data_IF_247248902230
#
_entry.id   IF_247248902230
#
_cell.length_a   1.000
_cell.length_b   1.000
_cell.length_c   1.000
_cell.angle_alpha   90.00
_cell.angle_beta   90.00
_cell.angle_gamma   90.00
#
_symmetry.space_group_name_H-M   'P 1'
#
loop_
_entity.id
_entity.type
_entity.pdbx_description
1 polymer ?
#
# COMPACT_ATOMS: atom_id res chain seq x y z
N UNK A 1 -5.45 24.22 17.79
CA UNK A 1 -6.13 22.68 16.58
C UNK A 1 -6.10 21.93 17.18
N UNK A 2 -6.89 21.42 17.92
CA UNK A 2 -7.15 20.02 18.67
C UNK A 2 -7.12 18.68 17.23
N UNK A 3 -6.06 18.40 17.21
CA UNK A 3 -5.87 17.22 16.47
C UNK A 3 -6.78 15.66 17.13
N UNK A 4 -7.57 15.91 15.96
CA UNK A 4 -8.67 14.65 16.66
C UNK A 4 -8.28 12.98 16.06
N UNK A 5 -7.10 12.66 16.47
CA UNK A 5 -6.43 11.61 15.99
C UNK A 5 -7.14 10.44 14.99
N UNK A 6 -8.02 10.07 16.12
CA UNK A 6 -8.95 8.92 15.67
C UNK A 6 -9.34 9.34 14.22
N UNK A 7 -9.86 10.40 13.62
CA UNK A 7 -9.99 10.88 12.30
C UNK A 7 -9.21 11.48 11.57
N UNK A 8 -8.16 11.33 11.69
CA UNK A 8 -7.01 12.05 11.38
C UNK A 8 -5.89 10.87 10.88
N UNK A 9 -5.26 9.79 11.79
CA UNK A 9 -4.49 9.03 11.44
C UNK A 9 -4.95 7.42 10.64
N UNK A 10 -6.47 7.67 10.45
CA UNK A 10 -6.41 6.15 9.05
C UNK A 10 -5.74 7.30 8.01
N UNK A 11 -5.92 8.70 7.58
CA UNK A 11 -5.60 9.27 6.22
C UNK A 11 -4.48 9.22 5.71
N UNK A 12 -3.59 8.60 6.74
CA UNK A 12 -1.96 8.53 6.65
C UNK A 12 -1.69 7.22 5.61
N UNK A 13 -2.26 6.07 6.24
CA UNK A 13 -1.76 5.36 5.10
C UNK A 13 -2.89 5.22 4.03
N UNK A 14 -3.83 6.13 3.79
CA UNK A 14 -4.46 6.57 2.34
C UNK A 14 -3.34 7.34 1.62
N UNK A 15 -2.87 8.44 2.10
CA UNK A 15 -1.69 9.25 1.80
C UNK A 15 -0.59 8.70 1.14
N UNK A 16 0.06 7.56 1.81
CA UNK A 16 0.94 7.02 1.25
C UNK A 16 0.66 5.74 0.19
N UNK A 17 -0.68 5.02 0.25
CA UNK A 17 -0.83 4.66 -0.87
C UNK A 17 -1.31 5.29 -2.08
N UNK A 18 -1.72 6.56 -2.03
CA UNK A 18 -2.00 6.89 -3.22
C UNK A 18 -0.34 7.89 -4.01
N UNK A 19 0.36 8.18 -3.18
CA UNK A 19 1.51 8.49 -3.76
C UNK A 19 2.39 7.00 -4.40
N UNK A 20 2.12 5.88 -3.41
CA UNK A 20 2.72 4.89 -4.15
C UNK A 20 2.04 4.68 -5.30
N UNK A 21 1.18 4.72 -5.76
CA UNK A 21 0.09 4.91 -6.90
C UNK A 21 0.49 6.09 -8.00
N UNK A 22 1.02 7.09 -8.02
CA UNK A 22 1.28 8.15 -8.95
C UNK A 22 2.91 7.47 -8.86
N UNK A 23 4.06 6.76 -8.33
CA UNK A 23 5.03 6.77 -8.18
C UNK A 23 5.23 5.57 -9.22
N UNK A 24 4.81 4.51 -8.97
CA UNK A 24 4.79 3.25 -9.85
C UNK A 24 4.42 3.95 -11.44
N UNK A 25 3.02 4.74 -11.73
CA UNK A 25 2.80 5.04 -12.94
C UNK A 25 4.06 5.60 -13.65
N UNK A 26 4.15 6.88 -12.63
CA UNK A 26 5.57 7.47 -12.97
C UNK A 26 6.85 6.43 -13.56
N UNK A 27 6.55 5.71 -12.55
CA UNK A 27 8.53 4.81 -13.14
C UNK A 27 7.71 4.11 -14.37
N UNK A 28 7.13 3.67 -14.36
CA UNK A 28 6.63 2.85 -15.43
C UNK A 28 6.85 3.46 -16.68
N UNK A 29 6.02 4.92 -17.00
CA UNK A 29 6.27 5.77 -18.38
C UNK A 29 7.89 6.22 -18.22
N UNK A 30 8.46 6.32 -17.47
CA UNK A 30 10.16 7.00 -17.37
C UNK A 30 10.86 5.89 -17.83
N UNK A 31 10.95 4.89 -17.35
CA UNK A 31 11.79 3.51 -17.24
C UNK A 31 11.30 2.81 -18.84
N UNK A 32 9.81 2.73 -19.30
CA UNK A 32 9.39 1.92 -19.80
C UNK A 32 9.37 2.76 -21.31
N UNK A 33 8.62 3.91 -21.30
CA UNK A 33 7.68 4.63 -22.47
C UNK A 33 6.66 4.06 -22.66
N UNK A 34 5.83 4.34 -23.36
CA UNK A 34 4.48 4.16 -24.07
C UNK A 34 4.71 2.13 -25.23
N UNK A 35 5.78 1.43 -24.34
CA UNK A 35 6.17 0.21 -25.51
C UNK A 35 5.42 -0.86 -24.80
N UNK A 36 6.18 -2.18 -24.88
CA UNK A 36 5.20 -3.39 -24.92
C UNK A 36 5.24 -2.97 -23.63
N UNK A 37 6.13 -3.04 -22.88
CA UNK A 37 6.28 -3.28 -21.23
C UNK A 37 5.02 -2.53 -20.52
N UNK A 38 4.48 -1.22 -21.32
CA UNK A 38 3.81 -0.48 -20.82
C UNK A 38 2.16 -0.89 -20.63
N UNK A 39 1.98 -1.42 -20.93
CA UNK A 39 0.23 -2.60 -21.08
C UNK A 39 0.79 -3.50 -19.68
N UNK A 40 1.81 -4.10 -19.54
CA UNK A 40 1.96 -4.89 -18.17
C UNK A 40 2.13 -3.72 -16.61
N UNK A 41 2.73 -3.09 -16.99
CA UNK A 41 2.76 -2.21 -16.26
C UNK A 41 1.65 -1.32 -16.01
N UNK A 42 0.99 -0.96 -16.97
CA UNK A 42 -0.74 -0.77 -16.57
C UNK A 42 -1.52 -1.75 -15.78
N UNK A 43 -1.57 -2.80 -16.50
CA UNK A 43 -2.43 -3.89 -15.78
C UNK A 43 -1.67 -3.87 -14.05
N UNK A 44 -0.80 -3.82 -13.36
CA UNK A 44 0.10 -3.62 -12.47
C UNK A 44 -0.73 -2.71 -11.43
N UNK A 45 -1.05 -1.26 -12.56
CA UNK A 45 -1.21 -0.05 -11.81
C UNK A 45 -2.45 -0.17 -11.21
N UNK A 46 -3.37 -0.79 -12.57
CA UNK A 46 -4.81 -1.22 -12.20
C UNK A 46 -4.95 -2.01 -10.79
N UNK A 47 -4.27 -3.23 -10.62
CA UNK A 47 -4.57 -3.74 -9.34
C UNK A 47 -4.08 -2.79 -8.33
N UNK A 48 -3.38 -2.36 -8.67
CA UNK A 48 -2.89 -1.09 -7.24
C UNK A 48 -4.16 -0.32 -6.91
N UNK A 49 -4.08 0.49 -8.11
CA UNK A 49 -5.55 1.48 -8.22
C UNK A 49 -6.74 0.49 -6.94
N UNK A 50 -7.17 -0.68 -7.25
CA UNK A 50 -8.30 -1.29 -6.72
C UNK A 50 -7.92 -1.65 -5.22
N UNK A 51 -6.92 -2.36 -5.14
CA UNK A 51 -6.50 -2.52 -3.53
C UNK A 51 -6.24 -1.49 -3.41
N UNK A 52 -5.88 0.14 -3.63
CA UNK A 52 -6.15 1.03 -2.68
C UNK A 52 -7.59 1.73 -2.63
N UNK A 53 -8.44 1.36 -3.56
CA UNK A 53 -9.59 1.92 -3.34
C UNK A 53 -10.61 0.74 -2.52
N UNK A 54 -10.11 -0.42 -2.18
CA UNK A 54 -10.77 -1.45 -1.32
C UNK A 54 -9.89 -1.28 -0.47
N UNK A 55 -8.75 -0.57 0.13
CA UNK A 55 -8.34 -0.72 0.96
C UNK A 55 -8.83 1.02 2.02
N UNK A 56 -9.60 1.61 1.03
CA UNK A 56 -9.97 3.13 1.95
C UNK A 56 -11.76 2.36 2.46
N UNK A 57 -12.33 1.24 2.39
CA UNK A 57 -13.35 1.01 2.52
C UNK A 57 -12.99 -0.23 3.70
N UNK A 58 -11.90 -1.19 3.70
CA UNK A 58 -11.90 -2.06 4.44
C UNK A 58 -10.10 -2.16 4.61
N UNK A 59 -9.60 -1.58 5.61
CA UNK A 59 -8.32 -1.04 5.98
C UNK A 59 -7.59 -2.42 6.05
N UNK A 60 -8.55 -3.15 6.97
CA UNK A 60 -7.31 -4.73 7.55
C UNK A 60 -7.32 -5.48 5.67
N UNK A 61 -8.36 -5.59 4.97
CA UNK A 61 -8.53 -6.41 3.95
C UNK A 61 -6.92 -6.17 3.14
N UNK A 62 -7.38 -4.40 3.08
CA UNK A 62 -6.21 -3.48 2.29
C UNK A 62 -4.88 -3.98 2.08
N UNK A 63 -4.72 -3.77 4.04
CA UNK A 63 -3.30 -4.20 3.81
C UNK A 63 -2.78 -5.16 3.65
N UNK A 64 -3.56 -6.11 4.21
CA UNK A 64 -3.02 -7.59 3.03
C UNK A 64 -2.64 -7.65 1.95
N UNK A 65 -3.58 -6.87 1.02
CA UNK A 65 -3.89 -7.42 -0.35
C UNK A 65 -2.36 -6.55 -0.85
N UNK A 66 -2.01 -5.23 -0.14
CA UNK A 66 -0.54 -4.60 -0.30
C UNK A 66 0.41 -5.23 0.26
N UNK A 67 0.09 -6.33 0.83
CA UNK A 67 1.59 -7.30 1.34
C UNK A 67 1.67 -8.37 0.59
N UNK A 68 0.06 -9.02 0.34
CA UNK A 68 0.68 -9.83 -0.69
C UNK A 68 1.03 -9.72 -2.09
N UNK A 69 1.08 -8.48 -2.49
CA UNK A 69 1.38 -7.87 -3.66
C UNK A 69 3.17 -7.83 -3.81
N UNK A 70 3.47 -6.99 -2.50
CA UNK A 70 4.51 -7.34 -2.34
C UNK A 70 5.35 -8.51 -2.14
N UNK A 71 4.73 -9.43 -1.84
CA UNK A 71 4.89 -10.90 -1.55
C UNK A 71 5.19 -11.40 -3.30
N UNK A 72 4.12 -10.95 -4.26
CA UNK A 72 4.17 -11.58 -5.55
C UNK A 72 5.39 -11.12 -6.23
N UNK A 73 5.89 -9.61 -5.88
CA UNK A 73 6.49 -8.82 -6.40
C UNK A 73 7.88 -9.64 -6.53
N UNK A 74 8.25 -9.86 -5.36
CA UNK A 74 9.74 -10.69 -4.73
C UNK A 74 9.79 -11.79 -5.08
N UNK A 75 8.34 -12.78 -5.63
CA UNK A 75 8.10 -14.49 -6.08
C UNK A 75 8.64 -14.07 -7.60
N UNK A 76 8.14 -13.23 -8.70
CA UNK A 76 8.41 -12.78 -9.71
C UNK A 76 10.34 -12.45 -9.48
N UNK A 77 10.82 -12.10 -8.90
CA UNK A 77 12.08 -11.52 -8.66
C UNK A 77 13.19 -13.13 -8.44
N UNK A 78 12.31 -13.31 -7.55
CA UNK A 78 13.16 -14.71 -7.04
C UNK A 78 13.25 -15.56 -8.95
N UNK A 79 12.54 -15.84 -9.87
CA UNK A 79 12.63 -16.20 -11.42
C UNK A 79 13.68 -15.25 -11.90
N UNK A 80 14.52 -14.49 -11.60
CA UNK A 80 15.30 -13.22 -12.32
C UNK A 80 16.20 -13.00 -11.40
N UNK A 81 17.17 -13.87 -11.32
CA UNK A 81 18.29 -13.56 -10.11
C UNK A 81 18.39 -12.17 -9.01
N UNK A 82 17.87 -12.61 -8.24
CA UNK A 82 17.05 -11.67 -7.11
C UNK A 82 18.23 -10.82 -6.79
N UNK A 83 18.27 -9.49 -7.17
CA UNK A 83 18.43 -8.47 -6.88
C UNK A 83 18.41 -7.40 -5.91
N UNK A 84 18.62 -6.76 -5.32
CA UNK A 84 18.84 -5.77 -4.23
C UNK A 84 17.34 -4.47 -4.51
N UNK A 85 17.26 -4.97 -6.10
CA UNK A 85 16.43 -3.56 -6.72
C UNK A 85 14.63 -3.93 -6.18
N UNK A 86 14.98 -5.57 -6.31
CA UNK A 86 13.35 -6.15 -6.23
C UNK A 86 13.12 -6.36 -4.73
N UNK A 87 13.45 -6.12 -3.50
CA UNK A 87 13.47 -5.87 -2.08
C UNK A 87 13.79 -4.41 -2.07
N UNK A 88 14.44 -3.91 -2.75
CA UNK A 88 13.96 -1.88 -2.70
C UNK A 88 12.70 -1.72 -2.97
N UNK A 89 12.28 -2.56 -4.26
CA UNK A 89 10.86 -1.92 -4.80
C UNK A 89 9.72 -2.62 -4.43
N UNK A 90 10.05 -3.81 -3.40
CA UNK A 90 8.68 -4.48 -2.82
C UNK A 90 8.59 -3.55 -1.51
N UNK A 91 9.45 -2.99 -0.92
CA UNK A 91 9.56 -2.84 0.54
C UNK A 91 8.46 -1.87 0.56
N UNK A 92 8.48 -0.63 -0.37
CA UNK A 92 6.61 0.48 -0.19
C UNK A 92 5.63 -0.59 0.09
N UNK A 93 5.47 -1.25 -0.63
CA UNK A 93 4.32 -1.96 -0.46
C UNK A 93 3.84 -2.84 1.07
N UNK A 94 5.25 -3.40 1.64
CA UNK A 94 4.67 -3.68 2.68
C UNK A 94 4.67 -2.65 3.88
N UNK A 95 5.73 -1.34 3.51
CA UNK A 95 5.25 -0.72 4.61
C UNK A 95 3.81 0.05 4.74
N UNK A 96 2.92 0.27 3.42
CA UNK A 96 1.78 0.68 3.13
C UNK A 96 0.62 -0.61 4.09
N UNK A 97 1.27 -1.60 3.74
CA UNK A 97 0.37 -2.62 4.11
C UNK A 97 -0.01 -2.91 5.51
N UNK A 98 1.79 -2.68 6.52
CA UNK A 98 1.52 -2.32 7.43
C UNK A 98 1.15 -1.44 8.58
N UNK A 99 1.05 -0.26 7.86
CA UNK A 99 0.43 0.80 8.23
C UNK A 99 -1.02 1.22 8.13
N UNK A 100 -1.54 0.54 7.13
CA UNK A 100 -2.90 -0.08 6.99
C UNK A 100 -3.66 -0.88 8.36
N UNK A 101 -2.79 -2.00 9.02
CA UNK A 101 -3.17 -2.70 9.58
C UNK A 101 -3.19 -2.33 11.40
N UNK A 102 -1.77 -1.42 11.18
CA UNK A 102 -1.55 -0.97 12.33
C UNK A 102 -2.09 -0.12 12.75
N UNK A 103 -2.57 0.81 11.63
CA UNK A 103 -3.26 2.19 12.34
C UNK A 103 -4.91 1.90 12.42
N UNK A 104 -5.64 0.32 12.13
CA UNK A 104 -6.36 -0.12 12.69
C UNK A 104 -6.57 -0.60 13.98
N UNK A 105 -5.54 -1.47 13.81
CA UNK A 105 -5.60 -2.16 15.42
C UNK A 105 -5.30 -0.66 16.35
N UNK A 106 -4.55 0.05 16.07
CA UNK A 106 -4.52 1.35 17.05
C UNK A 106 -6.06 1.81 17.34
N UNK A 107 -6.49 2.19 16.04
CA UNK A 107 -7.87 3.19 16.60
C UNK A 107 -8.53 2.19 17.27
N UNK A 108 -8.76 0.70 16.67
CA UNK A 108 -9.52 -0.04 17.69
C UNK A 108 -9.43 -0.12 18.95
N UNK A 109 -8.02 0.10 19.94
CA UNK A 109 -7.66 -0.23 21.24
C UNK A 109 -8.41 0.70 21.32
N UNK A 110 -7.67 2.36 20.69
CA UNK A 110 -7.85 3.51 21.53
C UNK A 110 -9.70 3.66 22.17
N UNK A 111 -10.37 2.94 21.19
CA UNK A 111 -11.41 3.18 21.26
C UNK A 111 -12.19 2.17 22.44
N UNK A 112 -11.16 1.06 22.43
CA UNK A 112 -11.74 -0.18 23.75
C UNK A 112 -11.60 0.87 24.90
N UNK A 113 -10.34 1.18 25.16
CA UNK A 113 -10.18 2.08 26.61
C UNK A 113 -10.72 3.16 27.01
N UNK A 114 -11.29 3.66 25.44
CA UNK A 114 -12.36 5.32 26.04
C UNK A 114 -13.46 4.87 26.67
N UNK A 115 -13.92 3.61 25.80
CA UNK A 115 -15.19 3.13 26.02
C UNK A 115 -15.75 2.27 27.32
N UNK A 116 -14.62 2.08 27.88
CA UNK A 116 -14.99 1.41 29.33
C UNK A 116 -14.57 2.33 30.55
N UNK A 117 -14.30 3.84 30.52
CA UNK A 117 -14.50 4.54 31.19
C UNK A 117 -15.81 5.06 31.40
N UNK A 118 -16.61 4.85 30.81
CA UNK A 118 -18.08 5.21 31.47
C UNK A 118 -19.10 4.40 31.87
#
# INVERSE_FOLDING_TARGET
MKFNIEKELPWIPRWFSFILLIVWLAAVVFFNGFGSYFMLGLFFWLILVFTTVMAWKNTIFGGVMFILIGFLYLIIALGNQFSIYYLVGSSPFFIVGLLFIGVDVYVEKVMEQTGDDF
#
